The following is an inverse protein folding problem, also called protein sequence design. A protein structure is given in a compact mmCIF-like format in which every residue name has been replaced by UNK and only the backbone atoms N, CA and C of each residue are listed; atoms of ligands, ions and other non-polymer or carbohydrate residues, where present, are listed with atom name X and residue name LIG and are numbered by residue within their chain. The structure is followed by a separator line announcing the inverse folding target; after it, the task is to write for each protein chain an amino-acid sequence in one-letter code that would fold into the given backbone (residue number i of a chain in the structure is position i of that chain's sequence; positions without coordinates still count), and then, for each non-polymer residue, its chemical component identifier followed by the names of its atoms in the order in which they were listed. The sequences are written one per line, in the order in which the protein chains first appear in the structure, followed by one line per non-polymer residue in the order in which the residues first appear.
data_IF_989821451141
#
_entry.id   IF_989821451141
#
_cell.length_a   1.000
_cell.length_b   1.000
_cell.length_c   1.000
_cell.angle_alpha   90.00
_cell.angle_beta   90.00
_cell.angle_gamma   90.00
#
_symmetry.space_group_name_H-M   'P 1'
#
loop_
_entity.id
_entity.type
_entity.pdbx_description
1 polymer ?
#
# COMPACT_ATOMS: atom_id res chain seq x y z
N UNK A 1 -10.21 -4.48 15.28
CA UNK A 1 -9.11 -5.12 14.69
C UNK A 1 -9.15 -4.40 13.47
N UNK A 2 -7.85 -3.66 12.91
CA UNK A 2 -7.48 -3.48 11.50
C UNK A 2 -7.17 -4.95 10.91
N UNK A 3 -7.38 -5.52 10.08
CA UNK A 3 -6.85 -6.31 8.67
C UNK A 3 -5.98 -5.97 8.50
N UNK A 4 -4.46 -6.71 8.09
CA UNK A 4 -3.33 -6.59 7.80
C UNK A 4 -3.45 -7.54 6.45
N UNK A 5 -2.57 -6.75 5.25
CA UNK A 5 -2.74 -7.33 4.08
C UNK A 5 -0.79 -7.58 3.40
N UNK A 6 -1.04 -8.61 2.92
CA UNK A 6 0.37 -8.52 2.29
C UNK A 6 0.22 -7.64 1.16
N UNK A 7 1.60 -7.24 0.52
CA UNK A 7 1.61 -6.50 -0.81
C UNK A 7 0.96 -7.11 -1.84
N UNK A 8 1.07 -8.29 -2.48
CA UNK A 8 0.56 -8.75 -3.16
C UNK A 8 -1.58 -8.37 -2.94
N UNK A 9 -1.56 -8.48 -2.19
CA UNK A 9 -3.44 -7.95 -1.52
C UNK A 9 -3.30 -6.86 -1.63
N UNK A 10 -2.30 -5.76 -1.40
CA UNK A 10 -2.80 -4.52 -1.17
C UNK A 10 -2.12 -3.98 -3.18
N UNK A 11 -1.24 -4.66 -3.54
CA UNK A 11 -1.13 -4.27 -5.36
C UNK A 11 -2.21 -5.00 -5.94
N UNK A 12 -2.75 -5.79 -5.74
CA UNK A 12 -4.19 -6.32 -6.83
C UNK A 12 -5.34 -5.50 -6.31
N UNK A 13 -5.50 -5.11 -4.85
CA UNK A 13 -6.59 -4.46 -4.54
C UNK A 13 -7.10 -3.89 -5.51
N UNK A 14 -8.72 -3.62 -5.76
CA UNK A 14 -9.44 -2.81 -6.25
C UNK A 14 -9.28 -1.57 -5.78
N UNK A 15 -9.24 -1.43 -4.39
CA UNK A 15 -9.64 -0.61 -3.88
C UNK A 15 -8.49 1.00 -3.79
N UNK A 16 -7.04 0.54 -4.21
CA UNK A 16 -6.13 1.51 -5.14
C UNK A 16 -6.04 2.19 -5.83
N UNK A 17 -5.94 3.01 -6.88
CA UNK A 17 -5.86 3.66 -8.19
C UNK A 17 -4.56 2.44 -8.83
N UNK A 18 -4.15 2.35 -9.96
CA UNK A 18 -3.39 2.08 -10.63
C UNK A 18 -1.68 2.40 -10.17
N UNK A 19 -1.83 3.38 -9.97
CA UNK A 19 -0.52 4.60 -9.96
C UNK A 19 0.04 4.20 -8.33
N UNK A 20 -1.42 4.08 -7.83
CA UNK A 20 -1.48 4.03 -6.06
C UNK A 20 -0.68 2.52 -5.90
N UNK A 21 -1.31 1.26 -6.65
CA UNK A 21 -0.85 -0.13 -6.68
C UNK A 21 0.58 0.28 -7.06
N UNK A 22 0.80 0.79 -7.79
CA UNK A 22 2.20 0.95 -8.22
C UNK A 22 3.32 0.96 -7.54
N UNK A 23 3.08 2.46 -6.91
CA UNK A 23 3.82 2.78 -5.60
C UNK A 23 3.68 2.00 -4.63
N UNK A 24 2.83 1.43 -4.17
CA UNK A 24 2.64 0.18 -3.24
C UNK A 24 3.43 -1.15 -3.66
N UNK A 25 3.75 -1.07 -5.10
CA UNK A 25 4.78 -2.58 -5.34
C UNK A 25 6.12 -1.82 -5.56
N UNK A 26 6.50 -0.78 -5.54
CA UNK A 26 8.10 -0.25 -5.44
C UNK A 26 8.06 -0.26 -3.53
N UNK A 27 7.14 0.19 -2.91
CA UNK A 27 7.63 0.99 -1.70
C UNK A 27 7.33 0.02 -0.46
N UNK A 28 6.31 -1.17 -0.65
CA UNK A 28 6.12 -2.33 0.31
C UNK A 28 7.14 -3.28 0.02
N UNK A 29 7.42 -4.15 1.28
CA UNK A 29 8.48 -5.35 1.61
C UNK A 29 7.49 -6.52 1.33
N UNK A 30 8.28 -7.55 0.28
CA UNK A 30 7.60 -8.86 0.11
C UNK A 30 7.86 -9.31 1.72
N UNK A 31 7.27 -10.39 1.48
CA UNK A 31 6.42 -11.04 3.02
C UNK A 31 6.40 -9.93 4.59
N UNK A 32 6.14 -8.90 4.29
CA UNK A 32 5.88 -7.87 5.15
C UNK A 32 4.06 -8.09 5.13
N UNK A 33 3.30 -7.69 6.04
CA UNK A 33 1.99 -6.90 5.85
C UNK A 33 1.88 -6.07 6.53
N UNK A 34 0.88 -5.19 5.61
CA UNK A 34 0.49 -3.59 6.09
C UNK A 34 -1.29 -3.64 6.27
N UNK A 35 -1.70 -2.62 6.92
CA UNK A 35 -3.25 -2.26 7.11
C UNK A 35 -3.63 -1.23 5.96
N UNK A 36 -4.42 -0.84 5.30
CA UNK A 36 -5.34 0.07 4.74
C UNK A 36 -4.14 1.14 5.36
N UNK A 37 -4.12 2.08 6.16
CA UNK A 37 -3.99 3.22 6.87
C UNK A 37 -2.53 3.04 6.26
N UNK A 38 -1.71 2.50 6.89
CA UNK A 38 -0.48 1.77 6.28
C UNK A 38 0.16 1.87 4.89
N UNK A 39 -0.44 1.47 4.30
CA UNK A 39 -0.57 1.35 3.00
C UNK A 39 -0.99 2.99 2.25
N UNK A 40 -1.98 3.44 2.97
CA UNK A 40 -2.26 4.96 2.45
C UNK A 40 -1.04 5.93 2.87
N UNK A 41 -1.07 6.23 4.23
CA UNK A 41 0.04 6.40 4.70
C UNK A 41 1.63 6.94 3.75
N UNK A 42 1.97 5.46 2.89
CA UNK A 42 3.15 5.26 2.77
C UNK A 42 2.76 5.70 1.08
N UNK A 43 1.51 4.98 0.00
CA UNK A 43 1.36 6.38 -0.69
C UNK A 43 1.70 8.16 -0.71
N UNK A 44 1.17 8.79 0.30
CA UNK A 44 0.83 9.66 0.93
C UNK A 44 2.71 10.23 1.06
N UNK A 45 3.12 9.52 1.94
CA UNK A 45 4.60 9.97 1.44
C UNK A 45 5.71 9.86 0.19
N UNK A 46 5.17 8.99 -0.28
CA UNK A 46 5.60 9.06 -1.28
C UNK A 46 5.42 10.34 -2.72
N UNK A 47 4.33 10.36 -2.25
CA UNK A 47 4.34 11.41 -3.50
C UNK A 47 4.19 12.72 -2.75
N UNK A 48 4.87 13.04 -1.32
CA UNK A 48 5.65 14.33 -1.03
C UNK A 48 4.70 14.89 -0.33
N UNK A 49 3.14 14.45 0.35
CA UNK A 49 2.33 14.92 1.05
C UNK A 49 2.73 14.48 2.33
N UNK A 50 3.88 15.35 2.94
CA UNK A 50 3.72 15.83 4.36
C UNK A 50 2.66 15.54 5.38
#
# INVERSE_FOLDING_TARGET
MENKFSKAALVHSKGFKPIERDILSIRLVDGQTYTKIEATKIIKEFKGGI
#
